data_IF_090504810633
#
_entry.id   IF_090504810633
#
_cell.length_a   1.000
_cell.length_b   1.000
_cell.length_c   1.000
_cell.angle_alpha   90.00
_cell.angle_beta   90.00
_cell.angle_gamma   90.00
#
_symmetry.space_group_name_H-M   'P 1'
#
loop_
_entity.id
_entity.type
_entity.pdbx_description
1 polymer ?
#
# COMPACT_ATOMS: atom_id res chain seq x y z
N UNK A 1 9.40 -14.85 5.30
CA UNK A 1 8.10 -14.68 4.59
C UNK A 1 8.07 -13.55 3.19
N UNK A 2 7.75 -13.81 2.05
CA UNK A 2 8.19 -12.93 1.21
C UNK A 2 6.60 -11.54 1.51
N UNK A 3 7.35 -10.75 0.73
CA UNK A 3 6.58 -9.52 0.82
C UNK A 3 5.21 -9.58 0.33
N UNK A 4 5.13 -10.03 -0.51
CA UNK A 4 3.52 -10.80 -1.82
C UNK A 4 2.76 -11.33 -0.65
N UNK A 5 2.96 -12.46 0.40
CA UNK A 5 2.09 -13.16 1.00
C UNK A 5 1.47 -11.96 2.10
N UNK A 6 2.17 -11.09 2.52
CA UNK A 6 1.58 -9.43 3.63
C UNK A 6 0.58 -8.74 2.84
N UNK A 7 0.83 -7.97 1.25
CA UNK A 7 0.43 -7.47 0.83
C UNK A 7 -1.49 -7.68 0.29
N UNK A 8 -1.47 -9.33 0.23
CA UNK A 8 -2.60 -10.19 -0.22
C UNK A 8 -3.56 -10.29 0.93
N UNK A 9 -2.86 -10.40 2.19
CA UNK A 9 -3.56 -10.46 3.80
C UNK A 9 -4.00 -9.16 3.97
N UNK A 10 -3.19 -8.05 3.57
CA UNK A 10 -3.72 -6.36 3.97
C UNK A 10 -4.54 -6.06 3.29
N UNK A 11 -4.80 -6.50 1.86
CA UNK A 11 -6.03 -6.41 0.85
C UNK A 11 -7.29 -6.78 1.27
N UNK A 12 -6.36 -8.20 1.85
CA UNK A 12 -8.10 -8.72 2.23
C UNK A 12 -8.83 -8.30 3.71
N UNK A 13 -8.02 -8.14 4.78
CA UNK A 13 -8.45 -7.53 6.05
C UNK A 13 -8.79 -6.49 5.82
N UNK A 14 -7.97 -5.35 4.56
CA UNK A 14 -9.18 -3.90 4.17
C UNK A 14 -10.25 -3.96 3.44
N UNK A 15 -10.14 -5.19 2.63
CA UNK A 15 -11.45 -5.56 2.03
C UNK A 15 -12.90 -5.72 2.74
N UNK A 16 -12.74 -6.68 3.76
CA UNK A 16 -13.85 -6.99 4.74
C UNK A 16 -13.98 -6.03 5.20
N UNK A 17 -13.35 -4.80 6.02
CA UNK A 17 -13.21 -3.88 6.49
C UNK A 17 -14.50 -3.07 6.15
N UNK A 18 -13.60 -2.50 4.78
CA UNK A 18 -14.56 -1.40 4.32
C UNK A 18 -15.90 -2.07 3.16
N UNK A 19 -16.04 -2.90 3.15
CA UNK A 19 -17.17 -3.74 2.40
C UNK A 19 -18.17 -4.04 3.55
N UNK A 20 -17.95 -4.12 4.66
CA UNK A 20 -18.17 -4.79 6.17
C UNK A 20 -18.55 -6.26 5.95
N UNK A 21 -17.45 -7.41 5.68
CA UNK A 21 -17.53 -8.68 5.46
C UNK A 21 -16.90 -9.46 6.96
N UNK A 22 -17.35 -10.42 6.90
CA UNK A 22 -17.55 -11.38 7.89
C UNK A 22 -16.09 -11.54 8.36
N UNK A 23 -15.08 -11.06 9.45
CA UNK A 23 -13.79 -11.38 9.51
C UNK A 23 -13.35 -12.59 9.06
N UNK A 24 -14.01 -14.18 9.22
CA UNK A 24 -13.81 -15.23 8.93
C UNK A 24 -13.70 -15.77 7.88
N UNK A 25 -13.82 -14.18 6.56
CA UNK A 25 -13.51 -14.70 5.53
C UNK A 25 -12.70 -13.95 4.90
N UNK A 26 -11.65 -13.33 5.94
CA UNK A 26 -10.16 -12.98 5.44
C UNK A 26 -9.29 -13.78 5.19
N UNK A 27 -9.05 -15.01 5.55
CA UNK A 27 -8.06 -16.13 5.08
C UNK A 27 -8.40 -16.96 3.28
N UNK A 28 -9.74 -16.91 3.10
CA UNK A 28 -10.15 -17.26 1.67
C UNK A 28 -10.10 -16.11 1.15
N UNK A 29 -10.25 -14.90 1.48
CA UNK A 29 -9.81 -13.75 0.61
C UNK A 29 -8.77 -13.86 0.07
N UNK A 30 -7.82 -13.51 1.65
CA UNK A 30 -6.39 -13.55 1.08
C UNK A 30 -6.09 -13.99 -0.47
N UNK A 31 -6.09 -15.61 -0.08
CA UNK A 31 -6.14 -16.30 -1.09
C UNK A 31 -6.15 -16.10 -2.38
N UNK A 32 -7.74 -15.25 -2.50
CA UNK A 32 -8.24 -14.72 -3.93
C UNK A 32 -7.53 -13.71 -4.44
N UNK A 33 -6.90 -12.71 -3.29
CA UNK A 33 -6.02 -11.81 -3.70
C UNK A 33 -4.68 -11.91 -4.38
N UNK A 34 -3.96 -12.65 -3.53
CA UNK A 34 -2.70 -13.50 -4.17
C UNK A 34 -2.35 -13.25 -5.87
N UNK A 35 -2.96 -14.37 -6.85
CA UNK A 35 -3.29 -13.70 -8.14
C UNK A 35 -2.90 -12.40 -8.65
N UNK A 36 -4.14 -11.48 -7.89
CA UNK A 36 -3.67 -9.97 -8.40
C UNK A 36 -2.94 -9.16 -8.03
N UNK A 37 -2.22 -9.60 -6.58
CA UNK A 37 -1.00 -8.88 -5.97
C UNK A 37 0.35 -9.32 -7.35
N UNK A 38 -0.18 -10.77 -7.83
CA UNK A 38 1.09 -10.97 -8.93
C UNK A 38 1.10 -10.04 -10.31
N UNK A 39 -0.40 -9.43 -10.35
CA UNK A 39 -0.85 -8.65 -11.69
C UNK A 39 -0.74 -7.07 -11.36
N UNK A 40 -0.61 -7.09 -9.89
CA UNK A 40 -0.07 -5.67 -9.04
C UNK A 40 1.69 -5.27 -9.76
N UNK A 41 2.60 -6.65 -9.13
CA UNK A 41 3.74 -6.66 -9.70
C UNK A 41 4.42 -6.60 -10.92
N UNK A 42 2.88 -7.08 -12.03
CA UNK A 42 2.78 -6.77 -13.07
C UNK A 42 3.30 -5.70 -13.75
N UNK A 43 2.14 -5.26 -13.24
CA UNK A 43 2.21 -3.60 -13.69
C UNK A 43 3.47 -2.59 -12.79
N UNK A 44 3.82 -2.51 -11.65
CA UNK A 44 5.21 -2.31 -11.33
C UNK A 44 5.96 -2.99 -11.72
N UNK A 45 6.37 -3.83 -12.51
CA UNK A 45 7.85 -4.37 -13.65
C UNK A 45 7.28 -3.11 -14.54
N UNK A 46 6.46 -3.28 -15.32
CA UNK A 46 6.21 -2.63 -16.82
C UNK A 46 6.56 -0.79 -16.19
N UNK A 47 6.32 -0.50 -15.13
CA UNK A 47 6.37 0.85 -15.06
C UNK A 47 7.97 0.93 -14.76
N UNK A 48 9.00 -0.07 -14.02
CA UNK A 48 10.03 0.36 -14.38
C UNK A 48 10.41 0.14 -15.55
N UNK A 49 9.85 -0.86 -16.49
CA UNK A 49 10.47 -0.82 -18.07
C UNK A 49 10.29 0.25 -18.49
N UNK A 50 9.15 1.24 -18.07
CA UNK A 50 8.72 2.70 -18.65
C UNK A 50 9.95 3.26 -18.44
N UNK A 51 10.42 3.80 -17.14
CA UNK A 51 11.41 3.99 -16.50
C UNK A 51 12.91 4.39 -17.43
N UNK A 52 13.07 2.99 -17.44
CA UNK A 52 14.27 2.43 -18.55
C UNK A 52 14.32 3.14 -19.91
N UNK A 53 12.83 3.04 -20.59
CA UNK A 53 12.73 3.53 -22.23
C UNK A 53 12.59 4.75 -22.38
N UNK A 54 12.12 5.70 -20.91
CA UNK A 54 12.57 7.09 -21.37
C UNK A 54 13.68 7.82 -20.65
N UNK A 55 14.13 7.30 -19.64
CA UNK A 55 15.52 8.14 -19.42
C UNK A 55 17.20 7.56 -19.93
N UNK A 56 17.68 8.48 -20.15
CA UNK A 56 19.37 8.27 -20.10
C UNK A 56 19.61 6.76 -19.53
N UNK A 57 20.06 5.49 -19.47
CA UNK A 57 20.82 4.52 -18.98
C UNK A 57 21.09 4.96 -17.51
N UNK A 58 22.11 6.21 -16.68
CA UNK A 58 22.51 6.70 -16.01
C UNK A 58 20.98 6.99 -14.83
N UNK A 59 20.75 8.21 -15.92
CA UNK A 59 19.38 8.20 -14.82
C UNK A 59 18.40 7.35 -14.70
N UNK A 60 18.14 6.28 -15.34
CA UNK A 60 17.18 5.16 -15.33
C UNK A 60 17.33 4.33 -14.04
N UNK A 61 18.65 4.26 -14.15
CA UNK A 61 19.28 3.42 -12.99
C UNK A 61 19.32 3.88 -11.41
N UNK A 62 19.62 5.08 -11.25
CA UNK A 62 19.79 6.08 -10.35
C UNK A 62 18.35 6.37 -9.64
N UNK A 63 17.25 6.28 -10.69
CA UNK A 63 16.08 6.59 -10.58
C UNK A 63 15.96 5.43 -9.56
N UNK A 64 15.72 4.44 -10.09
CA UNK A 64 15.23 2.96 -9.99
C UNK A 64 15.84 2.06 -8.58
N UNK A 65 17.28 3.27 -8.21
CA UNK A 65 17.85 2.87 -6.70
C UNK A 65 17.32 3.75 -6.22
N UNK A 66 17.08 4.74 -5.74
CA UNK A 66 16.01 5.70 -5.14
C UNK A 66 14.69 5.08 -4.88
N UNK A 67 14.16 4.76 -5.81
CA UNK A 67 12.58 4.24 -5.60
C UNK A 67 12.86 2.92 -5.20
N UNK A 68 13.98 2.03 -5.56
CA UNK A 68 14.10 0.51 -4.24
C UNK A 68 14.64 1.21 -3.01
N UNK A 69 15.36 2.05 -2.78
CA UNK A 69 15.21 2.05 -1.54
C UNK A 69 14.60 2.97 -1.06
N UNK A 70 13.33 4.11 -1.22
CA UNK A 70 12.52 4.24 -0.74
C UNK A 70 11.42 3.21 0.23
N UNK A 71 11.29 2.01 -1.18
CA UNK A 71 10.60 1.18 -0.67
C UNK A 71 10.87 0.16 0.56
N UNK A 72 12.30 0.17 0.81
CA UNK A 72 12.93 -0.97 1.44
C UNK A 72 12.51 0.17 3.19
N UNK A 73 13.10 1.49 3.15
CA UNK A 73 12.73 2.49 4.11
C UNK A 73 11.19 2.66 4.44
N UNK A 74 10.55 2.69 3.74
CA UNK A 74 9.11 3.02 3.97
C UNK A 74 8.17 0.98 4.27
N UNK A 75 8.84 0.46 4.00
CA UNK A 75 8.61 -1.23 4.74
C UNK A 75 9.24 -1.18 6.14
N UNK A 76 10.26 -0.59 6.40
CA UNK A 76 10.93 -0.24 7.83
C UNK A 76 9.97 0.27 8.93
N UNK A 77 9.58 1.08 8.31
CA UNK A 77 8.55 1.98 9.09
C UNK A 77 7.80 1.64 9.32
N UNK A 78 6.88 0.70 8.38
CA UNK A 78 5.61 0.01 8.49
C UNK A 78 5.75 -0.86 9.55
N UNK A 79 7.00 -1.65 9.47
CA UNK A 79 7.32 -2.54 10.52
C UNK A 79 7.80 -2.13 11.63
N UNK A 80 7.96 -1.29 11.75
CA UNK A 80 8.87 -0.40 13.13
C UNK A 80 7.05 -0.29 13.75
N UNK A 81 5.96 0.62 13.12
CA UNK A 81 4.88 0.88 13.38
C UNK A 81 3.86 -0.11 14.03
N UNK A 82 3.90 -1.50 13.02
CA UNK A 82 3.33 -2.90 13.15
C UNK A 82 3.94 -2.99 14.85
N UNK A 83 4.83 -2.94 14.90
CA UNK A 83 5.25 -3.59 16.16
C UNK A 83 4.94 -3.10 17.62
N UNK A 84 4.93 -1.81 17.39
CA UNK A 84 4.62 -0.61 18.56
C UNK A 84 2.93 -0.73 18.63
N UNK A 85 2.04 -1.13 17.37
CA UNK A 85 0.44 -1.29 17.84
C UNK A 85 0.56 -2.78 18.25
N UNK A 86 1.61 -3.96 17.69
CA UNK A 86 1.06 -5.11 18.30
C UNK A 86 1.41 -5.02 19.73
N UNK A 87 2.06 -4.74 20.31
CA UNK A 87 2.91 -4.42 21.77
C UNK A 87 1.43 -3.64 22.51
N UNK A 88 0.83 -3.24 21.75
CA UNK A 88 -0.25 -2.21 22.40
C UNK A 88 -1.44 -3.49 22.52
N UNK A 89 -1.96 -4.42 21.37
CA UNK A 89 -3.18 -5.30 21.53
C UNK A 89 -2.87 -6.58 22.22
N UNK A 90 -1.61 -6.85 22.45
CA UNK A 90 -0.59 -7.82 23.24
C UNK A 90 -1.59 -8.01 24.31
N UNK A 91 -1.29 -6.46 25.22
CA UNK A 91 -1.75 -6.48 26.60
C UNK A 91 -2.90 -6.29 26.69
N UNK A 92 -3.96 -6.69 25.76
CA UNK A 92 -5.02 -6.93 25.97
C UNK A 92 -5.68 -8.63 25.39
N UNK A 93 -4.64 -9.17 25.67
CA UNK A 93 -4.61 -10.41 24.74
C UNK A 93 -5.08 -10.41 23.14
N UNK A 94 -4.79 -9.49 22.42
CA UNK A 94 -5.66 -9.77 21.10
C UNK A 94 -4.28 -9.30 20.14
N UNK A 95 -4.57 -9.61 18.79
CA UNK A 95 -3.32 -9.07 17.57
C UNK A 95 -4.31 -8.08 16.96
N UNK A 96 -3.18 -7.50 16.37
CA UNK A 96 -3.93 -6.17 15.22
C UNK A 96 -4.11 -7.03 13.68
N UNK A 97 -3.76 -8.15 13.82
CA UNK A 97 -4.01 -9.09 12.56
C UNK A 97 -3.17 -8.46 11.26
N UNK A 98 -4.03 -8.59 10.06
CA UNK A 98 -3.28 -8.36 8.38
C UNK A 98 -3.33 -7.23 8.27
N UNK A 99 -4.07 -6.52 9.05
CA UNK A 99 -3.85 -5.06 8.51
C UNK A 99 -2.79 -4.37 8.45
N UNK A 100 -2.55 -3.28 7.15
CA UNK A 100 -1.49 -2.43 7.35
C UNK A 100 -1.74 -1.12 8.07
N UNK A 101 -0.43 -1.25 9.27
CA UNK A 101 -0.40 -0.26 10.00
C UNK A 101 -0.74 1.55 9.65
N UNK A 102 -0.51 1.87 8.79
CA UNK A 102 -0.28 2.90 7.75
C UNK A 102 -1.88 3.40 7.02
N UNK A 103 -2.43 2.70 6.83
CA UNK A 103 -4.27 2.03 6.41
C UNK A 103 -4.57 3.52 7.12
N UNK A 104 -5.21 4.42 6.65
CA UNK A 104 -6.03 5.45 7.17
C UNK A 104 -7.38 4.31 7.97
N UNK A 105 -7.27 3.62 7.42
CA UNK A 105 -8.52 1.88 8.48
C UNK A 105 -7.80 1.63 9.19
N UNK A 106 -8.45 2.03 10.67
CA UNK A 106 -7.82 1.53 11.81
C UNK A 106 -8.82 0.56 12.23
N UNK A 107 -8.53 -1.10 12.40
CA UNK A 107 -9.70 -1.67 13.37
C UNK A 107 -9.85 -1.66 14.20
N UNK A 108 -10.97 -1.67 14.34
CA UNK A 108 -12.02 -1.55 15.32
C UNK A 108 -11.23 -1.70 17.06
N UNK A 109 -11.38 -0.40 17.52
CA UNK A 109 -10.91 -0.68 19.04
C UNK A 109 -11.68 -1.15 20.01
N UNK A 110 -12.74 -1.80 19.79
CA UNK A 110 -13.41 -2.34 20.82
C UNK A 110 -12.52 -3.49 21.46
N UNK A 111 -12.56 -2.88 23.19
CA UNK A 111 -12.19 -3.66 24.29
C UNK A 111 -10.65 -3.16 24.30
N UNK A 112 -9.59 -2.43 23.14
CA UNK A 112 -9.03 -1.09 24.06
C UNK A 112 -8.85 -0.32 25.05
N UNK A 113 -8.30 0.39 25.96
CA UNK A 113 -8.57 1.68 26.46
C UNK A 113 -8.38 2.74 25.84
N UNK A 114 -9.19 3.87 25.68
CA UNK A 114 -9.41 5.14 24.54
C UNK A 114 -7.85 5.66 24.74
N UNK A 115 -7.06 5.53 25.79
CA UNK A 115 -5.52 6.02 25.53
C UNK A 115 -4.88 5.13 24.70
N UNK A 116 -5.30 3.45 24.99
CA UNK A 116 -4.59 2.71 24.05
C UNK A 116 -4.72 2.98 22.83
N UNK A 117 -5.67 2.71 22.22
CA UNK A 117 -6.57 3.70 20.91
C UNK A 117 -5.43 4.55 20.32
N UNK A 118 -5.83 6.06 21.09
CA UNK A 118 -5.17 7.00 20.83
C UNK A 118 -3.67 6.81 20.20
N UNK A 119 -2.77 5.74 21.31
CA UNK A 119 -1.50 5.69 21.33
C UNK A 119 -1.31 4.42 19.87
N UNK A 120 -2.05 4.10 19.57
CA UNK A 120 -2.08 3.54 18.16
C UNK A 120 -2.46 4.65 16.82
N UNK A 121 -3.22 5.18 17.13
CA UNK A 121 -3.12 6.34 15.92
C UNK A 121 -2.43 7.34 15.99
N UNK A 122 -1.67 7.67 16.87
CA UNK A 122 -0.51 8.58 17.23
C UNK A 122 0.99 7.78 16.41
N UNK A 123 0.82 6.20 16.63
CA UNK A 123 2.07 5.82 15.86
C UNK A 123 1.33 5.48 14.36
N UNK A 124 0.79 5.58 14.18
CA UNK A 124 0.43 5.32 12.62
C UNK A 124 0.75 6.62 11.83
N UNK A 125 0.16 7.56 12.64
CA UNK A 125 0.32 9.45 12.07
C UNK A 125 1.81 9.80 12.11
N UNK A 126 2.58 9.24 12.70
CA UNK A 126 4.24 9.40 13.00
C UNK A 126 4.78 8.71 11.75
N UNK A 127 4.15 7.26 11.63
CA UNK A 127 4.45 6.87 10.43
C UNK A 127 4.69 7.42 9.03
N UNK A 128 2.95 7.74 9.03
CA UNK A 128 2.95 8.34 8.09
C UNK A 128 3.33 9.31 7.15
N UNK A 129 3.80 10.12 8.56
CA UNK A 129 4.77 11.45 8.15
C UNK A 129 5.96 11.15 7.92
N UNK A 130 6.94 10.12 8.30
CA UNK A 130 7.64 9.45 8.18
C UNK A 130 7.67 9.08 6.81
N UNK A 131 6.74 8.61 6.61
CA UNK A 131 6.96 7.91 4.66
C UNK A 131 6.81 8.95 4.18
N UNK A 132 5.96 10.31 4.35
CA UNK A 132 5.89 11.48 3.74
C UNK A 132 7.01 12.20 3.47
N UNK A 133 7.99 12.18 4.52
CA UNK A 133 9.33 12.93 4.57
C UNK A 133 9.89 12.28 3.68
N UNK A 134 10.28 11.05 3.78
CA UNK A 134 10.71 10.14 2.62
C UNK A 134 10.68 10.11 1.61
N UNK A 135 9.35 10.37 0.91
CA UNK A 135 8.96 10.72 -0.49
C UNK A 135 9.32 11.46 -0.85
N UNK A 136 9.52 12.86 0.03
CA UNK A 136 9.87 14.31 -0.30
C UNK A 136 11.26 14.49 -0.55
N UNK A 137 11.83 13.67 0.23
CA UNK A 137 13.34 13.84 -0.04
C UNK A 137 14.27 13.14 -1.39
N UNK A 138 13.51 11.89 -1.38
CA UNK A 138 13.66 11.02 -2.73
C UNK A 138 13.14 12.23 -4.10
N UNK A 139 11.51 12.76 -4.21
CA UNK A 139 11.65 13.81 -5.12
C UNK A 139 12.27 14.49 -5.08
N UNK A 140 12.86 15.62 -4.50
CA UNK A 140 13.57 16.34 -4.47
C UNK A 140 14.78 16.19 -5.32
N UNK A 141 15.34 14.88 -4.73
CA UNK A 141 16.20 14.64 -5.48
C UNK A 141 16.09 14.22 -6.92
N UNK A 142 15.07 13.63 -7.37
CA UNK A 142 14.66 12.95 -8.59
C UNK A 142 13.95 13.91 -9.55
N UNK A 143 13.35 14.98 -8.74
CA UNK A 143 13.01 16.79 -9.79
C UNK A 143 14.12 17.35 -10.04
N UNK A 144 15.22 17.51 -9.34
CA UNK A 144 16.39 18.18 -9.39
C UNK A 144 17.28 17.63 -10.85
N UNK A 145 17.22 16.25 -11.15
CA UNK A 145 18.00 15.58 -12.22
C UNK A 145 16.55 15.41 -13.48
N UNK A 146 15.73 15.61 -13.54
CA UNK A 146 14.56 15.15 -14.81
C UNK A 146 14.31 16.48 -15.10
N UNK A 147 13.89 16.72 -16.51
CA UNK A 147 13.57 17.44 -17.46
C UNK A 147 12.00 17.92 -17.32
N UNK A 148 11.43 18.51 -17.94
CA UNK A 148 10.10 19.18 -17.63
C UNK A 148 9.26 17.47 -18.74
N UNK A 149 9.69 17.13 -19.48
CA UNK A 149 9.18 16.09 -20.63
C UNK A 149 9.73 14.57 -20.27
N UNK A 150 10.77 14.34 -19.38
CA UNK A 150 10.85 13.28 -18.71
C UNK A 150 9.97 12.77 -17.50
N UNK A 151 9.50 14.18 -16.74
CA UNK A 151 8.09 14.75 -15.76
C UNK A 151 7.36 13.86 -16.21
N UNK A 152 6.78 14.94 -17.25
CA UNK A 152 5.49 14.40 -17.95
C UNK A 152 5.27 13.04 -18.30
N UNK A 153 6.28 12.57 -19.00
CA UNK A 153 6.39 10.94 -19.25
C UNK A 153 6.57 10.07 -18.60
N UNK A 154 6.75 10.06 -17.52
CA UNK A 154 7.11 9.49 -15.92
C UNK A 154 5.95 9.76 -15.32
N UNK A 155 5.27 10.50 -15.35
CA UNK A 155 3.61 10.57 -14.68
C UNK A 155 2.54 10.08 -15.73
N UNK A 156 2.95 10.22 -16.59
CA UNK A 156 1.91 9.32 -17.36
C UNK A 156 2.16 8.02 -17.28
N UNK A 157 3.34 7.27 -17.24
CA UNK A 157 3.74 6.08 -16.84
C UNK A 157 3.59 5.47 -15.68
N UNK A 158 3.20 6.59 -14.42
CA UNK A 158 2.53 6.41 -13.37
C UNK A 158 1.07 6.35 -13.04
N UNK A 159 0.57 6.83 -13.91
CA UNK A 159 -0.95 7.10 -13.92
C UNK A 159 -1.39 5.80 -14.61
N UNK A 160 -0.57 5.19 -15.77
CA UNK A 160 -1.22 3.72 -16.22
C UNK A 160 -0.74 2.89 -15.42
N UNK A 161 0.50 2.69 -14.37
CA UNK A 161 0.42 1.64 -13.07
C UNK A 161 -0.81 1.75 -12.38
N UNK A 162 -1.14 3.23 -12.07
CA UNK A 162 -2.25 3.43 -10.69
C UNK A 162 -3.37 2.51 -11.62
N UNK A 163 -3.78 3.04 -12.74
CA UNK A 163 -5.15 2.57 -13.47
C UNK A 163 -5.06 0.98 -13.45
N UNK A 164 -3.67 0.45 -13.90
CA UNK A 164 -3.89 -1.30 -13.97
C UNK A 164 -4.04 -1.74 -12.24
N UNK A 165 -3.79 -0.81 -11.67
CA UNK A 165 -4.20 -1.53 -10.06
C UNK A 165 -5.05 -1.51 -9.97
N UNK A 166 -6.17 -0.03 -10.34
CA UNK A 166 -7.64 0.35 -9.80
C UNK A 166 -8.61 -1.17 -10.57
N UNK A 167 -7.70 -1.54 -11.88
CA UNK A 167 -8.49 -2.10 -12.64
C UNK A 167 -8.42 -3.71 -12.62
N UNK A 168 -7.55 -4.50 -12.11
CA UNK A 168 -7.01 -5.81 -11.18
C UNK A 168 -7.83 -5.83 -9.85
N UNK A 169 -7.86 -4.68 -8.87
CA UNK A 169 -8.66 -4.77 -7.69
C UNK A 169 -9.98 -4.38 -7.88
N UNK A 170 -10.62 -3.90 -8.88
CA UNK A 170 -12.04 -3.44 -9.36
C UNK A 170 -12.41 -5.19 -9.91
N UNK A 171 -11.74 -5.69 -10.51
CA UNK A 171 -12.18 -7.15 -11.14
C UNK A 171 -12.88 -7.99 -9.93
N UNK A 172 -11.98 -8.09 -9.10
CA UNK A 172 -11.96 -8.79 -7.78
C UNK A 172 -12.97 -8.34 -6.80
N UNK A 173 -13.07 -7.07 -6.70
CA UNK A 173 -14.22 -6.32 -5.56
C UNK A 173 -15.48 -6.53 -6.72
N UNK A 174 -15.66 -6.24 -7.66
CA UNK A 174 -17.04 -6.61 -8.46
C UNK A 174 -17.39 -8.29 -7.85
N UNK A 175 -16.97 -9.34 -7.26
CA UNK A 175 -17.27 -10.47 -7.08
C UNK A 175 -17.96 -10.26 -5.50
N UNK A 176 -17.48 -9.40 -5.03
CA UNK A 176 -18.00 -9.08 -3.40
C UNK A 176 -18.79 -8.02 -3.33
N UNK A 177 -18.88 -7.17 -3.88
CA UNK A 177 -20.28 -6.46 -3.99
C UNK A 177 -20.76 -6.08 -5.61
N UNK A 178 -22.49 -6.26 -5.56
CA UNK A 178 -22.77 -5.78 -7.18
C UNK A 178 -22.70 -4.18 -6.90
N UNK A 179 -23.00 -3.45 -5.66
CA UNK A 179 -23.00 -1.89 -5.86
C UNK A 179 -21.91 -1.19 -6.51
N UNK A 180 -22.43 -0.69 -7.54
CA UNK A 180 -20.99 0.20 -8.87
C UNK A 180 -20.47 1.33 -7.79
N UNK A 181 -20.81 1.79 -6.71
CA UNK A 181 -20.67 2.92 -6.29
C UNK A 181 -19.99 2.48 -5.13
N UNK A 182 -20.51 1.26 -4.52
CA UNK A 182 -19.18 0.92 -3.26
C UNK A 182 -17.76 -0.29 -4.01
N UNK A 183 -18.64 -0.63 -5.00
CA UNK A 183 -17.25 -1.59 -6.02
C UNK A 183 -16.25 -0.47 -5.91
N UNK A 184 -16.52 0.85 -6.94
CA UNK A 184 -15.61 1.66 -6.91
C UNK A 184 -14.63 2.59 -6.15
N UNK A 185 -15.13 2.71 -5.49
CA UNK A 185 -14.94 3.26 -3.67
C UNK A 185 -13.81 2.17 -3.20
N UNK A 186 -14.06 1.01 -3.01
CA UNK A 186 -12.75 0.09 -2.37
C UNK A 186 -11.81 0.14 -3.17
N UNK A 187 -12.45 -0.43 -4.43
CA UNK A 187 -11.45 -0.59 -5.63
C UNK A 187 -10.08 0.09 -5.58
N UNK A 188 -10.47 1.30 -5.65
CA UNK A 188 -9.69 2.93 -5.30
C UNK A 188 -8.89 2.74 -4.22
N UNK A 189 -9.30 2.78 -3.16
CA UNK A 189 -9.34 2.50 -1.48
C UNK A 189 -8.54 1.58 -1.54
N UNK A 190 -8.44 0.09 -1.60
CA UNK A 190 -7.38 -0.63 -2.13
C UNK A 190 -6.15 -0.59 -2.67
N UNK A 191 -6.43 0.01 -4.04
CA UNK A 191 -5.42 0.12 -4.91
C UNK A 191 -4.65 1.46 -4.47
N UNK A 192 -4.92 2.49 -3.61
CA UNK A 192 -4.50 3.41 -2.87
C UNK A 192 -3.62 2.65 -1.16
N UNK A 193 -3.75 1.58 -0.66
CA UNK A 193 -3.31 0.67 -0.28
C UNK A 193 -1.89 0.26 -0.89
N UNK A 194 -2.36 -0.53 -1.49
CA UNK A 194 -1.17 -1.40 -3.12
C UNK A 194 -0.57 -0.70 -3.14
N UNK A 195 -0.79 0.62 -3.79
CA UNK A 195 0.35 1.88 -4.23
C UNK A 195 1.26 2.22 -3.20
N UNK A 196 1.06 2.25 -2.18
CA UNK A 196 1.66 2.44 -0.59
C UNK A 196 3.14 1.49 -0.43
N UNK A 197 2.91 0.28 -1.19
CA UNK A 197 3.76 -1.16 -1.10
C UNK A 197 4.82 -1.13 -2.12
N UNK A 198 4.32 -0.60 -3.11
CA UNK A 198 5.22 0.13 -4.55
C UNK A 198 6.05 1.25 -4.38
#
# INVERSE_FOLDING_TARGET
MNTELHLAAALAAAACARLDLAPEEEPALAQSFAPIVADLDGADRRYRAAVRSTLPAAKAEEMLRLMAGFRASAHEVREHVRREIDAIYRRFAREFGNFDPLDTYVPPADGLSHADGIRCADAADRGRREIARLRGEVNTTLVAQLTRSEIEALTAAKQERRAAFERALGSRVGVLTSDERERRRAAGELAALADGWY
#
